data_IF_375504769504
#
_entry.id   IF_375504769504
#
_cell.length_a   1.000
_cell.length_b   1.000
_cell.length_c   1.000
_cell.angle_alpha   90.00
_cell.angle_beta   90.00
_cell.angle_gamma   90.00
#
_symmetry.space_group_name_H-M   'P 1'
#
loop_
_entity.id
_entity.type
_entity.pdbx_description
1 polymer ?
#
# COMPACT_ATOMS: atom_id res chain seq x y z
N UNK A 1 -21.10 4.87 -8.46
CA UNK A 1 -20.19 4.56 -7.77
C UNK A 1 -19.10 5.27 -8.14
N UNK A 2 -18.61 5.62 -7.13
CA UNK A 2 -17.05 6.53 -6.51
C UNK A 2 -16.18 5.94 -6.46
N UNK A 3 -15.30 6.42 -7.34
CA UNK A 3 -13.61 5.60 -7.48
C UNK A 3 -12.66 6.63 -7.02
N UNK A 4 -11.92 6.43 -5.12
CA UNK A 4 -10.89 7.91 -5.60
C UNK A 4 -9.76 6.67 -5.45
N UNK A 5 -8.85 7.01 -6.42
CA UNK A 5 -7.13 6.60 -6.54
C UNK A 5 -6.46 7.69 -6.02
N UNK A 6 -5.48 6.59 -4.59
CA UNK A 6 -4.66 7.33 -3.87
C UNK A 6 -3.52 7.55 -4.83
N UNK A 7 -2.88 8.97 -4.89
CA UNK A 7 -2.04 8.89 -5.70
C UNK A 7 -0.77 9.93 -4.74
N UNK A 8 -0.08 8.92 -4.19
CA UNK A 8 0.86 9.21 -3.22
C UNK A 8 1.94 8.18 -3.91
N UNK A 9 3.30 9.52 -3.61
CA UNK A 9 4.38 8.39 -3.94
C UNK A 9 4.91 7.14 -2.82
N UNK A 10 4.91 7.12 -1.30
CA UNK A 10 4.86 6.39 -1.14
C UNK A 10 3.96 4.97 -1.15
N UNK A 11 2.99 4.84 -1.33
CA UNK A 11 1.59 4.38 -1.85
C UNK A 11 2.24 3.14 -3.12
N UNK A 12 2.73 3.33 -4.27
CA UNK A 12 3.48 3.69 -5.74
C UNK A 12 4.51 2.62 -4.87
N UNK A 13 5.51 2.89 -4.45
CA UNK A 13 7.13 2.54 -4.06
C UNK A 13 6.01 1.06 -3.03
N UNK A 14 5.77 0.88 -2.18
CA UNK A 14 4.81 -0.20 -1.36
C UNK A 14 4.40 -0.83 -2.51
N UNK A 15 3.82 -0.89 -2.99
CA UNK A 15 2.99 -1.19 -4.12
C UNK A 15 3.68 -1.97 -4.65
N UNK A 16 4.98 -1.61 -5.39
CA UNK A 16 5.96 -2.11 -6.17
C UNK A 16 6.60 -3.26 -5.85
N UNK A 17 7.17 -2.74 -4.37
CA UNK A 17 7.64 -4.19 -3.15
C UNK A 17 6.67 -5.44 -3.23
N UNK A 18 5.65 -4.73 -2.94
CA UNK A 18 4.67 -5.88 -2.63
C UNK A 18 4.18 -6.41 -3.75
N UNK A 19 4.40 -6.01 -4.96
CA UNK A 19 3.90 -6.91 -6.48
C UNK A 19 5.44 -8.03 -7.08
N UNK A 20 6.66 -7.51 -6.37
CA UNK A 20 7.82 -8.60 -6.39
C UNK A 20 7.31 -10.11 -5.68
N UNK A 21 7.08 -11.12 -6.76
CA UNK A 21 7.33 -12.48 -6.33
C UNK A 21 8.46 -13.12 -5.73
N UNK A 22 9.61 -11.77 -5.37
CA UNK A 22 10.33 -12.57 -4.42
C UNK A 22 10.57 -11.68 -3.16
N UNK A 23 9.40 -11.27 -3.40
CA UNK A 23 9.76 -10.71 -1.70
C UNK A 23 9.04 -11.29 -0.53
N UNK A 24 10.03 -11.95 0.58
CA UNK A 24 9.76 -12.54 1.53
C UNK A 24 8.32 -12.70 1.78
N UNK A 25 7.68 -12.96 2.88
CA UNK A 25 6.45 -13.13 3.63
C UNK A 25 6.52 -11.89 4.95
N UNK A 26 7.31 -12.41 5.70
CA UNK A 26 7.98 -10.82 6.61
C UNK A 26 7.87 -9.62 6.01
N UNK A 27 8.39 -9.44 4.97
CA UNK A 27 8.38 -8.25 4.89
C UNK A 27 6.82 -7.62 3.72
N UNK A 28 6.78 -8.93 3.50
CA UNK A 28 5.11 -8.74 2.80
C UNK A 28 4.26 -8.25 4.04
N UNK A 29 4.06 -8.57 4.87
CA UNK A 29 3.00 -8.71 5.81
C UNK A 29 3.09 -7.13 6.21
N UNK A 30 4.50 -6.72 6.77
CA UNK A 30 4.72 -5.37 7.41
C UNK A 30 4.78 -4.46 6.37
N UNK A 31 4.92 -4.30 5.04
CA UNK A 31 4.39 -3.57 3.79
C UNK A 31 2.79 -3.33 3.74
N UNK A 32 2.28 -4.46 4.10
CA UNK A 32 0.86 -4.59 3.85
C UNK A 32 0.20 -3.68 5.02
N UNK A 33 0.86 -3.82 6.37
CA UNK A 33 0.31 -3.44 6.97
C UNK A 33 0.16 -1.77 7.35
N UNK A 34 1.89 -1.54 6.59
CA UNK A 34 2.07 0.17 6.56
C UNK A 34 1.10 0.54 5.04
N UNK A 35 1.01 -0.37 4.38
CA UNK A 35 -0.28 0.53 3.09
C UNK A 35 -1.65 1.06 3.81
N UNK A 36 -1.96 -0.46 4.47
CA UNK A 36 -3.29 -0.25 4.82
C UNK A 36 -3.82 1.01 5.67
N UNK A 37 -2.71 1.37 7.02
CA UNK A 37 -2.55 2.60 7.57
C UNK A 37 -2.51 4.01 6.44
N UNK A 38 -2.10 3.94 5.53
CA UNK A 38 -2.11 4.86 4.67
C UNK A 38 -3.35 5.38 3.86
N UNK A 39 -3.59 3.95 3.39
CA UNK A 39 -5.08 4.12 2.56
C UNK A 39 -6.56 4.37 3.42
N UNK A 40 -6.18 3.95 5.09
CA UNK A 40 -7.04 4.44 6.22
C UNK A 40 -7.29 5.99 6.26
N UNK A 41 -6.11 6.14 6.24
CA UNK A 41 -5.63 7.90 6.22
C UNK A 41 -6.36 8.75 4.96
N UNK A 42 -6.79 8.30 3.59
CA UNK A 42 -6.66 9.07 2.69
C UNK A 42 -8.73 8.52 2.83
N UNK A 43 -8.77 7.29 3.08
CA UNK A 43 -10.58 7.43 3.40
C UNK A 43 -11.01 8.43 3.92
N UNK A 44 -10.35 8.71 5.28
CA UNK A 44 -10.72 9.68 6.57
C UNK A 44 -10.79 10.88 6.04
N UNK A 45 -10.33 11.36 4.62
CA UNK A 45 -9.47 12.60 4.40
C UNK A 45 -11.05 13.61 3.94
#
# INVERSE_FOLDING_TARGET
MRIHVVDHPLVAHKLTTLRDKRTDSPTFRRLADELVTLLAYEATR
#
